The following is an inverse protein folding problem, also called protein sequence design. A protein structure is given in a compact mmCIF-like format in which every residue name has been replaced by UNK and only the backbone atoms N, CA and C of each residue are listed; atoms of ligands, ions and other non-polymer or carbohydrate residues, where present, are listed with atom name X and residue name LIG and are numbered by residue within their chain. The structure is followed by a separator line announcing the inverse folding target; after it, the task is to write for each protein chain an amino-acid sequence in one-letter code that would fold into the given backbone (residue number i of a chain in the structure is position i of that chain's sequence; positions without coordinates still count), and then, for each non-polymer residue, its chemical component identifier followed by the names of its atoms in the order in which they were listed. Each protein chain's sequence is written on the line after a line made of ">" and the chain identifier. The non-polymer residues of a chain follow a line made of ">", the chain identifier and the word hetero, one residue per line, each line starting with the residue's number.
data_IF_315951803656
#
_entry.id   IF_315951803656
#
_cell.length_a   1.000
_cell.length_b   1.000
_cell.length_c   1.000
_cell.angle_alpha   90.00
_cell.angle_beta   90.00
_cell.angle_gamma   90.00
#
_symmetry.space_group_name_H-M   'P 1'
#
loop_
_entity.id
_entity.type
_entity.pdbx_description
1 polymer ?
#
# COMPACT_ATOMS: atom_id res chain seq x y z
N UNK A 1 18.41 1.60 -8.82
CA UNK A 1 17.32 1.84 -8.22
C UNK A 1 18.01 1.02 -6.77
N UNK A 2 17.84 2.27 -5.93
CA UNK A 2 18.73 2.09 -4.76
C UNK A 2 17.68 2.98 -3.55
N UNK A 3 16.79 3.02 -3.45
CA UNK A 3 15.85 3.77 -2.24
C UNK A 3 15.09 3.37 -1.89
N UNK A 4 14.88 3.33 -0.45
CA UNK A 4 13.69 2.36 -0.07
C UNK A 4 11.97 2.73 -0.21
N UNK A 5 11.46 2.67 -0.99
CA UNK A 5 9.96 3.43 -1.49
C UNK A 5 9.27 3.36 0.08
N UNK A 6 8.48 4.40 -0.09
CA UNK A 6 7.36 4.69 0.74
C UNK A 6 6.14 3.32 0.99
N UNK A 7 6.20 3.08 2.11
CA UNK A 7 5.14 1.84 2.42
C UNK A 7 3.67 2.87 2.35
N UNK A 8 3.29 2.35 1.31
CA UNK A 8 1.69 2.66 0.89
C UNK A 8 0.41 3.21 2.00
N UNK A 9 0.68 2.74 3.06
CA UNK A 9 -0.08 3.01 4.20
C UNK A 9 0.32 4.36 5.11
N UNK A 10 2.08 4.61 4.94
CA UNK A 10 2.61 5.88 5.77
C UNK A 10 2.00 6.98 4.32
N UNK A 11 1.72 6.58 3.49
CA UNK A 11 1.30 7.69 2.60
C UNK A 11 -0.25 7.95 2.39
N UNK A 12 -0.95 7.21 3.30
CA UNK A 12 -2.38 7.13 3.46
C UNK A 12 -2.97 8.00 4.32
N UNK A 13 -1.61 8.16 5.54
CA UNK A 13 -1.63 9.02 6.95
C UNK A 13 -1.11 10.39 6.49
N UNK A 14 -0.24 10.59 5.50
CA UNK A 14 0.44 12.00 5.49
C UNK A 14 -0.16 12.83 4.32
N UNK A 15 -0.89 12.23 3.44
CA UNK A 15 -1.35 13.02 2.04
C UNK A 15 -3.22 12.65 1.80
N UNK A 16 -3.68 11.90 3.23
CA UNK A 16 -5.08 11.87 3.04
C UNK A 16 -5.58 12.06 4.69
N UNK A 17 -5.57 11.46 5.66
CA UNK A 17 -5.36 11.67 6.90
C UNK A 17 -5.39 13.29 7.56
N UNK A 18 -4.27 13.38 7.59
CA UNK A 18 -3.45 14.14 8.33
C UNK A 18 -3.70 15.68 7.80
N UNK A 19 -4.01 15.97 6.08
CA UNK A 19 -4.44 17.42 5.87
C UNK A 19 -5.92 17.15 5.60
N UNK A 20 -6.24 16.67 5.86
CA UNK A 20 -8.11 16.57 6.32
C UNK A 20 -8.74 16.36 7.90
N UNK A 21 -7.60 16.23 8.77
CA UNK A 21 -7.55 16.59 10.20
C UNK A 21 -8.47 15.18 10.62
N UNK A 22 -8.19 14.64 9.75
CA UNK A 22 -9.23 13.01 9.77
C UNK A 22 -8.84 12.24 11.04
N UNK A 23 -9.59 11.70 12.04
CA UNK A 23 -8.93 10.49 13.08
C UNK A 23 -9.26 9.50 12.75
N UNK A 24 -8.58 8.63 12.91
CA UNK A 24 -8.75 6.67 11.45
C UNK A 24 -10.00 6.32 12.06
N UNK A 25 -10.87 6.60 13.50
CA UNK A 25 -11.83 6.18 13.57
C UNK A 25 -13.25 6.57 12.23
N UNK A 26 -13.43 8.19 11.99
CA UNK A 26 -13.81 8.95 11.08
C UNK A 26 -13.42 8.33 9.68
N UNK A 27 -11.93 8.49 9.26
CA UNK A 27 -11.89 7.91 8.37
C UNK A 27 -12.30 6.05 8.21
N UNK A 28 -11.90 5.71 8.68
CA UNK A 28 -12.59 4.24 8.74
C UNK A 28 -13.91 4.06 8.43
N UNK A 29 -14.59 4.92 8.91
CA UNK A 29 -16.19 4.95 9.11
C UNK A 29 -16.55 5.32 7.28
N UNK A 30 -15.44 6.65 7.03
CA UNK A 30 -16.11 6.73 5.48
C UNK A 30 -15.77 5.92 4.84
N UNK A 31 -14.63 5.22 5.00
CA UNK A 31 -13.95 4.14 3.95
C UNK A 31 -15.01 2.51 4.24
N UNK A 32 -15.55 2.38 4.79
CA UNK A 32 -16.53 1.55 5.22
C UNK A 32 -15.91 0.19 5.49
N UNK A 33 -14.59 0.25 6.43
CA UNK A 33 -13.95 -0.61 6.98
C UNK A 33 -13.80 -0.28 8.73
N UNK A 34 -12.85 -1.50 8.86
CA UNK A 34 -12.70 -2.06 10.74
C UNK A 34 -11.90 -0.58 10.73
N UNK A 35 -11.93 0.04 12.08
CA UNK A 35 -10.80 1.30 13.09
C UNK A 35 -9.41 0.23 12.81
N UNK A 36 -9.68 -0.86 12.84
CA UNK A 36 -8.25 -1.76 13.27
C UNK A 36 -7.47 -2.27 11.55
N UNK A 37 -8.16 -2.16 11.01
CA UNK A 37 -7.71 -2.36 9.28
C UNK A 37 -6.94 -1.12 8.76
N UNK A 38 -7.62 0.46 8.94
CA UNK A 38 -7.14 1.56 8.73
C UNK A 38 -5.72 1.71 9.52
N UNK A 39 -6.44 1.62 10.98
CA UNK A 39 -4.96 1.41 11.62
C UNK A 39 -3.92 0.98 11.42
N UNK A 40 -3.77 -0.66 11.13
CA UNK A 40 -2.84 -1.43 10.73
C UNK A 40 -1.94 -1.05 9.19
N UNK A 41 -3.18 -0.59 8.37
CA UNK A 41 -2.34 -0.07 7.18
C UNK A 41 -1.81 1.31 7.35
N UNK A 42 -1.87 2.49 7.86
CA UNK A 42 -1.72 3.37 8.55
C UNK A 42 -0.46 4.07 9.18
N UNK A 43 -0.30 2.35 10.05
CA UNK A 43 1.11 2.58 10.89
C UNK A 43 1.70 1.50 10.21
N UNK A 44 1.82 1.40 9.11
CA UNK A 44 2.35 0.45 8.30
C UNK A 44 2.73 -1.03 8.59
N UNK A 45 1.61 -1.59 9.46
CA UNK A 45 1.89 -3.18 9.55
C UNK A 45 1.00 -3.87 8.80
N UNK A 46 0.20 -3.35 8.08
CA UNK A 46 -0.15 -4.30 6.97
C UNK A 46 0.21 -3.55 5.54
N UNK A 47 0.08 -4.49 4.85
CA UNK A 47 -0.17 -4.34 3.39
C UNK A 47 -1.13 -4.02 2.99
N UNK A 48 -1.52 -3.28 1.63
CA UNK A 48 -2.62 -2.66 1.61
C UNK A 48 -3.25 -3.55 0.12
N UNK A 49 -4.27 -3.81 0.56
CA UNK A 49 -5.40 -5.18 -0.11
C UNK A 49 -6.24 -3.80 -1.43
N UNK A 50 -6.44 -4.99 -2.08
CA UNK A 50 -7.13 -4.26 -3.80
C UNK A 50 -8.63 -3.93 -2.72
N UNK A 51 -9.26 -4.20 -2.11
CA UNK A 51 -10.17 -3.27 -1.74
C UNK A 51 -10.43 -2.23 -0.89
N UNK A 52 -8.98 -2.20 -0.12
CA UNK A 52 -8.55 -1.28 0.24
C UNK A 52 -8.30 0.47 -1.17
N UNK A 53 -7.48 -0.06 -2.17
CA UNK A 53 -7.00 0.55 -2.70
C UNK A 53 -8.15 1.47 -3.41
N UNK A 54 -8.91 0.29 -3.82
CA UNK A 54 -10.66 0.96 -4.63
C UNK A 54 -11.31 1.35 -3.49
N UNK A 55 -11.03 1.65 -1.91
CA UNK A 55 -11.84 2.30 -1.20
C UNK A 55 -10.96 3.79 -1.27
N UNK A 56 -9.88 3.72 -1.05
CA UNK A 56 -8.89 5.00 -1.14
C UNK A 56 -9.24 5.57 -2.49
N UNK A 57 -9.20 5.02 -3.69
CA UNK A 57 -9.34 5.89 -4.92
C UNK A 57 -10.65 6.41 -5.09
N UNK A 58 -11.86 5.89 -4.84
CA UNK A 58 -13.19 6.62 -4.38
C UNK A 58 -12.49 7.75 -3.45
N UNK A 59 -12.33 7.28 -2.39
CA UNK A 59 -12.42 8.73 -1.26
C UNK A 59 -11.59 9.84 -1.04
N UNK A 60 -10.23 9.39 -1.66
CA UNK A 60 -9.13 10.44 -1.94
C UNK A 60 -8.55 10.81 -3.11
N UNK A 61 -9.08 10.14 -4.48
CA UNK A 61 -8.69 10.04 -5.74
C UNK A 61 -7.53 9.55 -5.69
N UNK A 62 -6.92 9.59 -6.88
CA UNK A 62 -5.68 8.51 -7.48
C UNK A 62 -6.85 6.97 -8.02
N UNK A 63 -5.98 6.39 -8.36
CA UNK A 63 -6.06 5.28 -9.00
C UNK A 63 -5.81 3.93 -8.23
N UNK A 64 -6.89 2.90 -7.92
CA UNK A 64 -6.46 2.26 -7.25
C UNK A 64 -5.11 1.64 -7.88
N UNK A 65 -4.38 1.25 -9.20
CA UNK A 65 -4.04 0.43 -9.48
C UNK A 65 -2.37 2.03 -8.78
N UNK A 66 -2.39 3.06 -8.56
CA UNK A 66 -1.46 3.79 -8.00
C UNK A 66 -1.46 3.25 -6.72
N UNK A 67 -2.11 2.73 -5.97
CA UNK A 67 -1.96 2.87 -4.81
C UNK A 67 -1.38 0.89 -4.50
N UNK A 68 -1.69 0.41 -5.07
CA UNK A 68 -1.33 -0.63 -5.20
C UNK A 68 0.13 -1.03 -5.91
N UNK A 69 0.52 0.05 -7.06
CA UNK A 69 2.02 0.35 -7.48
C UNK A 69 2.74 0.43 -6.22
N UNK A 70 2.56 1.70 -5.31
CA UNK A 70 2.97 1.98 -3.52
C UNK A 70 3.28 0.48 -3.27
N UNK A 71 2.53 -0.52 -3.16
CA UNK A 71 2.55 -1.60 -2.31
C UNK A 71 3.80 -2.48 -2.58
N UNK A 72 3.44 -2.57 -4.15
CA UNK A 72 4.37 -3.58 -4.87
C UNK A 72 5.58 -3.18 -4.82
N UNK A 73 5.91 -1.60 -4.82
CA UNK A 73 7.64 -1.52 -5.32
C UNK A 73 8.24 -1.23 -3.66
N UNK A 74 7.27 -1.09 -2.85
CA UNK A 74 7.81 -1.96 -1.13
C UNK A 74 8.12 -3.04 -1.01
N UNK A 75 6.75 -3.99 -1.28
CA UNK A 75 6.96 -5.48 -1.55
C UNK A 75 8.15 -6.30 -1.96
N UNK A 76 8.51 -6.00 -3.16
CA UNK A 76 9.99 -5.57 -4.33
C UNK A 76 10.78 -5.07 -3.41
N UNK A 77 10.86 -4.47 -3.22
CA UNK A 77 11.97 -3.58 -2.09
C UNK A 77 13.13 -4.54 -1.21
N UNK A 78 11.21 -4.63 -0.42
CA UNK A 78 11.51 -5.52 0.79
C UNK A 78 12.05 -6.97 0.62
N UNK A 79 11.43 -7.56 -0.36
CA UNK A 79 11.95 -8.84 -0.81
C UNK A 79 13.27 -9.10 -1.51
N UNK A 80 14.15 -8.15 -1.66
CA UNK A 80 15.28 -7.88 -2.54
C UNK A 80 16.48 -8.88 -2.04
N UNK A 81 16.63 -9.05 -1.24
CA UNK A 81 17.32 -10.22 -0.76
C UNK A 81 17.01 -12.25 -1.24
N UNK A 82 15.75 -12.47 -0.83
CA UNK A 82 14.84 -13.21 -1.15
C UNK A 82 14.77 -13.27 -2.20
N UNK A 83 14.60 -12.31 -3.24
CA UNK A 83 14.72 -12.31 -4.72
C UNK A 83 15.96 -13.02 -5.23
N UNK A 84 17.11 -12.45 -4.88
CA UNK A 84 18.61 -12.75 -5.27
C UNK A 84 18.68 -13.99 -4.85
N UNK A 85 18.48 -14.76 -3.79
CA UNK A 85 18.46 -16.21 -3.98
C UNK A 85 17.47 -17.06 -4.65
N UNK A 86 16.52 -16.62 -5.18
CA UNK A 86 15.62 -17.60 -6.51
C UNK A 86 16.44 -18.07 -7.35
N UNK A 87 16.74 -19.41 -7.57
CA UNK A 87 17.38 -20.02 -9.12
C UNK A 87 16.42 -20.26 -10.04
N UNK A 88 16.14 -19.87 -11.16
CA UNK A 88 15.88 -20.77 -12.32
C UNK A 88 16.53 -20.47 -13.45
N UNK A 89 15.62 -21.45 -14.12
CA UNK A 89 16.38 -21.49 -15.61
C UNK A 89 15.53 -20.81 -16.74
N UNK A 90 16.62 -19.77 -18.13
CA UNK A 90 15.52 -19.12 -18.54
C UNK A 90 15.25 -19.78 -19.64
N UNK A 91 13.65 -19.99 -19.79
CA UNK A 91 12.93 -20.79 -20.84
C UNK A 91 13.58 -19.93 -22.11
N UNK A 92 13.56 -20.36 -23.30
CA UNK A 92 13.13 -19.97 -24.47
C UNK A 92 12.22 -20.31 -25.15
N UNK A 93 11.12 -19.24 -26.06
CA UNK A 93 9.90 -19.79 -27.01
C UNK A 93 10.90 -20.62 -27.95
N UNK A 94 10.21 -21.50 -28.48
CA UNK A 94 10.31 -22.54 -29.50
C UNK A 94 10.23 -21.93 -31.16
#
# INVERSE_FOLDING_TARGET
>A
MTQNPPHAGGTVRRQCLEPLGLSVTEAAGGLGVTRQALSDLANEKAAMSLDMAVRLSKAFGSSAETWLGMQMAYDIWQAKDRIAQIRVRKFKAA
#
